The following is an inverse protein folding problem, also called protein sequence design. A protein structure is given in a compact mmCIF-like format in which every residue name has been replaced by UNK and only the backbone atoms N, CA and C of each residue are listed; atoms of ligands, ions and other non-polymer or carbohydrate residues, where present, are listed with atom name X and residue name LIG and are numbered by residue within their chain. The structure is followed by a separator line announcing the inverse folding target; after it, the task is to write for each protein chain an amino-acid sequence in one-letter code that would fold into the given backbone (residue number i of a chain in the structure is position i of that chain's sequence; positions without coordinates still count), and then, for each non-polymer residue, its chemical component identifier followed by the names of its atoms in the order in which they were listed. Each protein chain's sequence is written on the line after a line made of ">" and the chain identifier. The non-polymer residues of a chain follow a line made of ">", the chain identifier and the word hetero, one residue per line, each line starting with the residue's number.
data_IF_966504008754
#
_entry.id   IF_966504008754
#
_cell.length_a   1.000
_cell.length_b   1.000
_cell.length_c   1.000
_cell.angle_alpha   90.00
_cell.angle_beta   90.00
_cell.angle_gamma   90.00
#
_symmetry.space_group_name_H-M   'P 1'
#
loop_
_entity.id
_entity.type
_entity.pdbx_description
1 polymer ?
#
# COMPACT_ATOMS: atom_id res chain seq x y z
N UNK A 1 31.79 -60.98 48.23
CA UNK A 1 31.26 -62.39 47.64
C UNK A 1 31.69 -61.94 46.14
N UNK A 2 32.97 -62.46 45.76
CA UNK A 2 33.27 -63.33 45.31
C UNK A 2 32.15 -63.35 43.99
N UNK A 3 32.66 -63.25 42.28
CA UNK A 3 33.88 -63.95 42.14
C UNK A 3 34.04 -63.53 40.39
N UNK A 4 35.05 -63.33 39.88
CA UNK A 4 35.68 -63.76 38.95
C UNK A 4 35.49 -64.20 37.80
N UNK A 5 35.67 -63.61 36.72
CA UNK A 5 37.12 -64.10 35.80
C UNK A 5 36.51 -65.35 34.61
N UNK A 6 37.18 -64.32 33.48
CA UNK A 6 37.70 -65.32 32.57
C UNK A 6 37.55 -64.28 31.05
N UNK A 7 38.35 -64.05 30.17
CA UNK A 7 39.30 -64.42 29.34
C UNK A 7 39.36 -65.52 28.40
N UNK A 8 39.46 -64.63 27.18
CA UNK A 8 40.22 -65.68 26.14
C UNK A 8 40.28 -65.22 25.05
N UNK A 9 40.90 -64.55 24.44
CA UNK A 9 41.79 -64.58 23.62
C UNK A 9 41.55 -65.03 22.14
N UNK A 10 42.22 -64.07 21.18
CA UNK A 10 43.17 -64.71 19.96
C UNK A 10 42.25 -64.85 18.56
N UNK A 11 43.00 -64.42 17.40
CA UNK A 11 43.07 -64.95 16.58
C UNK A 11 42.88 -64.42 14.99
N UNK A 12 43.56 -63.13 14.94
CA UNK A 12 43.93 -62.74 13.48
C UNK A 12 43.41 -63.59 12.22
N UNK A 13 43.54 -62.66 11.32
CA UNK A 13 43.86 -63.16 10.14
C UNK A 13 43.08 -62.13 8.97
N UNK A 14 43.60 -61.28 8.42
CA UNK A 14 44.31 -60.75 6.92
C UNK A 14 43.27 -61.06 6.06
N UNK A 15 42.94 -60.18 5.13
CA UNK A 15 42.04 -60.38 4.09
C UNK A 15 41.81 -58.82 3.15
N UNK A 16 43.06 -58.43 2.58
CA UNK A 16 43.16 -57.30 1.85
C UNK A 16 42.13 -57.29 0.30
N UNK A 17 40.84 -56.69 0.19
CA UNK A 17 39.93 -56.27 -1.20
C UNK A 17 39.63 -54.61 -1.08
N UNK A 18 40.63 -53.95 -1.94
CA UNK A 18 39.81 -52.78 -2.40
C UNK A 18 38.96 -52.52 -2.90
N UNK A 19 37.65 -52.03 -2.93
CA UNK A 19 36.73 -51.51 -3.62
C UNK A 19 36.47 -50.28 -3.79
N UNK A 20 36.92 -49.54 -4.85
CA UNK A 20 36.98 -48.07 -4.53
C UNK A 20 35.65 -48.29 -5.15
N UNK A 21 34.60 -47.08 -4.02
CA UNK A 21 33.25 -46.80 -4.14
C UNK A 21 33.79 -44.99 -4.55
N UNK A 22 33.00 -44.68 -5.91
CA UNK A 22 33.38 -43.81 -6.81
C UNK A 22 32.27 -42.68 -6.26
N UNK A 23 32.59 -42.41 -5.48
CA UNK A 23 31.16 -41.29 -4.58
C UNK A 23 30.74 -40.31 -5.97
N UNK A 24 29.41 -40.19 -6.71
CA UNK A 24 29.16 -39.51 -7.79
C UNK A 24 28.99 -38.37 -6.51
N UNK A 25 29.69 -37.17 -7.11
CA UNK A 25 28.96 -35.74 -6.70
C UNK A 25 28.02 -35.63 -7.40
N UNK A 26 26.33 -35.74 -6.89
CA UNK A 26 25.39 -34.89 -7.83
C UNK A 26 25.46 -33.16 -7.54
N UNK A 27 26.29 -32.66 -7.90
CA UNK A 27 26.08 -31.26 -7.92
C UNK A 27 24.81 -30.66 -8.42
N UNK A 28 23.53 -30.70 -7.74
CA UNK A 28 22.51 -29.73 -7.78
C UNK A 28 22.68 -28.54 -7.88
N UNK A 29 22.69 -28.10 -8.88
CA UNK A 29 22.68 -26.78 -9.66
C UNK A 29 20.95 -26.19 -9.50
N UNK A 30 21.31 -25.44 -8.11
CA UNK A 30 19.96 -24.20 -7.87
C UNK A 30 20.06 -23.45 -8.98
N UNK A 31 19.19 -22.99 -10.39
CA UNK A 31 18.80 -22.26 -10.40
C UNK A 31 18.03 -21.29 -9.62
N UNK A 32 18.73 -20.87 -9.13
CA UNK A 32 18.03 -19.55 -8.47
C UNK A 32 17.36 -18.47 -9.51
N UNK A 33 16.19 -18.97 -9.95
CA UNK A 33 15.36 -17.94 -10.67
C UNK A 33 15.05 -16.59 -10.05
N UNK A 34 16.03 -15.25 -10.23
CA UNK A 34 15.94 -14.02 -10.14
C UNK A 34 14.50 -13.60 -10.64
N UNK A 35 13.77 -13.18 -9.81
CA UNK A 35 12.32 -12.64 -9.93
C UNK A 35 13.15 -11.71 -10.69
N UNK A 36 12.22 -10.43 -11.48
CA UNK A 36 13.27 -9.11 -11.30
C UNK A 36 12.16 -8.38 -10.75
N UNK A 37 12.78 -8.19 -9.57
CA UNK A 37 11.95 -7.34 -8.60
C UNK A 37 12.39 -5.76 -9.28
N UNK A 38 10.71 -5.63 -9.95
CA UNK A 38 10.26 -4.59 -10.06
C UNK A 38 10.82 -3.13 -9.41
N UNK A 39 11.42 -2.10 -9.96
CA UNK A 39 11.95 -1.00 -9.18
C UNK A 39 11.31 -0.37 -9.53
N UNK A 40 10.04 -0.07 -7.56
CA UNK A 40 9.07 0.75 -7.69
C UNK A 40 9.59 2.06 -7.56
N UNK A 41 9.22 3.13 -8.59
CA UNK A 41 9.18 4.81 -8.46
C UNK A 41 9.31 5.08 -7.63
N UNK A 42 10.05 5.76 -6.60
CA UNK A 42 10.10 6.23 -5.58
C UNK A 42 9.57 7.64 -5.24
N UNK A 43 9.93 8.01 -6.38
CA UNK A 43 8.99 9.47 -6.95
C UNK A 43 7.32 9.69 -6.46
N UNK A 44 6.48 8.12 -7.20
CA UNK A 44 5.34 8.11 -6.54
C UNK A 44 4.95 7.20 -5.27
N UNK A 45 3.58 7.84 -4.96
CA UNK A 45 3.04 7.02 -3.82
C UNK A 45 2.65 5.83 -4.51
N UNK A 46 2.46 4.56 -3.29
CA UNK A 46 1.58 3.73 -3.47
C UNK A 46 0.11 3.41 -3.20
N UNK A 47 -0.40 2.39 -3.78
CA UNK A 47 -1.87 2.35 -2.96
C UNK A 47 -2.17 1.87 -1.85
N UNK A 48 -0.89 0.97 -1.10
CA UNK A 48 -0.66 0.72 0.44
C UNK A 48 -0.67 1.95 1.41
N UNK A 49 0.27 3.11 0.67
CA UNK A 49 0.63 4.50 1.33
C UNK A 49 -0.45 5.19 1.16
N UNK A 50 -1.47 5.26 0.39
CA UNK A 50 -2.42 6.09 -0.10
C UNK A 50 -3.86 5.54 1.36
N UNK A 51 -3.84 4.19 0.99
CA UNK A 51 -4.93 3.82 2.05
C UNK A 51 -4.39 4.66 3.42
N UNK A 52 -2.93 4.14 3.89
CA UNK A 52 -2.91 4.13 5.35
C UNK A 52 -2.71 5.69 5.62
N UNK A 53 -2.83 6.52 4.65
CA UNK A 53 -2.81 7.80 4.76
C UNK A 53 -4.91 8.47 5.38
N UNK A 54 -5.62 8.02 4.32
CA UNK A 54 -6.78 7.66 4.43
C UNK A 54 -6.93 7.01 6.28
N UNK A 55 -6.46 6.14 6.77
CA UNK A 55 -6.99 5.46 8.05
C UNK A 55 -6.30 6.59 8.66
N UNK A 56 -4.99 7.18 9.01
CA UNK A 56 -4.25 8.05 9.23
C UNK A 56 -4.99 9.46 9.54
N UNK A 57 -5.86 10.02 8.51
CA UNK A 57 -6.47 10.86 8.91
C UNK A 57 -7.68 10.88 9.39
N UNK A 58 -8.54 9.18 9.04
CA UNK A 58 -9.94 9.66 9.79
C UNK A 58 -9.04 9.43 11.16
N UNK A 59 -8.08 9.11 11.78
CA UNK A 59 -7.76 8.90 13.26
C UNK A 59 -7.49 10.42 13.76
N UNK A 60 -6.62 11.38 12.86
CA UNK A 60 -6.28 12.63 13.24
C UNK A 60 -7.77 13.49 13.46
N UNK A 61 -8.82 13.18 12.18
CA UNK A 61 -9.99 14.13 12.95
C UNK A 61 -11.18 13.42 13.98
N UNK A 62 -10.92 12.01 14.68
CA UNK A 62 -11.06 11.55 15.44
C UNK A 62 -10.29 12.07 16.87
N UNK A 63 -9.17 12.51 16.91
CA UNK A 63 -8.43 13.26 17.79
C UNK A 63 -8.24 14.63 18.07
N UNK A 64 -8.42 15.51 17.00
CA UNK A 64 -8.26 16.73 16.74
C UNK A 64 -9.89 17.71 16.80
N UNK A 65 -10.71 16.68 15.61
CA UNK A 65 -11.77 17.68 15.58
C UNK A 65 -11.70 17.89 14.12
N UNK A 66 -12.63 17.60 13.56
CA UNK A 66 -12.91 18.31 12.24
C UNK A 66 -12.17 19.29 11.63
N UNK A 67 -12.48 20.69 12.23
CA UNK A 67 -11.71 21.84 11.84
C UNK A 67 -10.63 21.89 12.02
N UNK A 68 -9.52 21.79 12.53
CA UNK A 68 -8.43 21.09 12.89
C UNK A 68 -7.89 20.66 12.18
N UNK A 69 -8.46 19.23 12.02
CA UNK A 69 -8.38 18.37 10.87
C UNK A 69 -7.94 18.98 9.56
N UNK A 70 -8.81 19.66 9.26
CA UNK A 70 -9.38 20.07 7.63
C UNK A 70 -8.17 20.96 7.53
N UNK A 71 -8.04 21.94 8.46
CA UNK A 71 -6.80 22.88 8.53
C UNK A 71 -5.44 22.39 8.20
N UNK A 72 -5.24 21.21 8.93
CA UNK A 72 -4.16 20.56 8.96
C UNK A 72 -3.80 19.82 7.54
N UNK A 73 -4.63 19.14 6.88
CA UNK A 73 -4.66 18.53 5.68
C UNK A 73 -4.76 19.64 4.14
N UNK A 74 -4.91 20.95 4.77
CA UNK A 74 -5.28 21.86 3.29
C UNK A 74 -3.80 22.72 3.94
N UNK A 75 -2.82 22.18 4.93
CA UNK A 75 -1.98 22.97 4.99
C UNK A 75 -0.44 22.44 4.27
N UNK A 76 -0.57 21.68 2.95
CA UNK A 76 0.27 21.29 2.07
C UNK A 76 1.30 20.79 2.34
N UNK A 77 1.29 20.52 3.75
CA UNK A 77 2.29 20.09 4.34
C UNK A 77 2.44 18.32 4.97
N UNK A 78 3.55 18.02 5.35
CA UNK A 78 3.44 16.69 6.07
C UNK A 78 2.85 16.60 7.31
N UNK A 79 2.01 15.15 7.29
CA UNK A 79 2.08 14.11 6.78
C UNK A 79 1.24 14.07 6.17
N UNK A 80 0.40 14.59 5.65
CA UNK A 80 -0.65 14.69 4.88
C UNK A 80 -0.82 15.04 3.32
N UNK A 81 0.74 15.63 3.06
CA UNK A 81 0.79 15.91 0.97
C UNK A 81 2.64 14.73 1.38
N UNK A 82 2.47 13.83 0.51
CA UNK A 82 3.80 13.41 0.40
C UNK A 82 4.18 12.83 -0.88
N UNK A 83 5.38 13.67 -1.71
CA UNK A 83 5.35 12.95 -2.80
C UNK A 83 4.08 13.31 -3.78
N UNK A 84 3.57 12.70 -4.67
CA UNK A 84 2.13 12.85 -5.21
C UNK A 84 0.98 12.30 -4.45
N UNK A 85 1.05 11.66 -3.37
CA UNK A 85 -0.07 12.05 -2.61
C UNK A 85 -0.38 13.21 -1.48
N UNK A 86 -2.07 12.62 -1.33
CA UNK A 86 -2.57 13.99 -0.54
C UNK A 86 -3.73 13.86 0.08
N UNK A 87 -4.92 14.52 1.40
CA UNK A 87 -5.07 14.06 1.44
C UNK A 87 -6.69 14.93 0.86
N UNK A 88 -8.13 14.78 0.48
CA UNK A 88 -8.77 15.13 0.21
C UNK A 88 -10.36 14.95 1.12
N UNK A 89 -10.90 15.78 1.67
CA UNK A 89 -11.95 15.58 2.30
C UNK A 89 -13.16 16.30 1.65
N UNK A 90 -14.36 15.84 1.39
CA UNK A 90 -15.71 16.22 0.85
C UNK A 90 -16.90 15.43 2.05
N UNK A 91 -17.86 16.54 1.80
CA UNK A 91 -19.17 16.19 2.20
C UNK A 91 -20.04 15.27 1.63
N UNK A 92 -20.67 14.45 2.08
CA UNK A 92 -21.66 13.95 1.33
C UNK A 92 -23.03 14.67 -0.35
N UNK A 93 -22.60 15.25 -0.55
CA UNK A 93 -22.99 16.46 -1.18
C UNK A 93 -22.05 16.96 -2.55
N UNK A 94 -20.77 16.75 -1.95
CA UNK A 94 -19.75 16.65 -3.07
C UNK A 94 -19.36 18.23 -2.74
N UNK A 95 -19.25 18.74 -1.94
CA UNK A 95 -18.72 19.87 -1.09
C UNK A 95 -17.06 19.70 -0.40
N UNK A 96 -16.06 20.34 -1.45
CA UNK A 96 -14.73 19.52 -0.69
C UNK A 96 -14.54 20.63 0.26
N UNK A 97 -14.02 19.88 1.62
CA UNK A 97 -13.95 20.30 3.12
C UNK A 97 -12.48 20.59 3.14
N UNK A 98 -11.62 20.05 2.85
CA UNK A 98 -9.91 19.85 2.48
C UNK A 98 -9.89 18.85 1.26
N UNK A 99 -8.01 20.02 0.79
CA UNK A 99 -7.71 19.20 -0.36
C UNK A 99 -6.04 19.42 -0.04
N UNK A 100 -5.38 18.51 -0.02
CA UNK A 100 -4.19 18.80 0.28
C UNK A 100 -3.26 19.25 -0.82
N UNK A 101 -3.10 19.16 -1.87
CA UNK A 101 -2.60 19.78 -3.17
C UNK A 101 -3.27 21.27 -3.58
N UNK A 102 -4.56 21.64 -3.39
CA UNK A 102 -5.22 22.94 -3.47
C UNK A 102 -5.88 23.10 -2.92
N UNK A 103 -6.09 24.41 -2.14
CA UNK A 103 -6.95 24.65 -1.09
C UNK A 103 -7.71 25.91 -2.07
N UNK A 104 -7.09 26.20 -2.79
CA UNK A 104 -8.51 26.71 -3.31
C UNK A 104 -9.44 26.06 -4.09
N UNK A 105 -9.84 24.45 -4.21
CA UNK A 105 -10.97 23.60 -4.08
C UNK A 105 -11.24 24.15 -3.21
N UNK A 106 -11.31 24.37 -1.48
CA UNK A 106 -12.03 24.21 -0.52
C UNK A 106 -13.23 25.12 -0.77
N UNK A 107 -14.36 24.52 -0.18
CA UNK A 107 -15.27 25.44 -0.09
C UNK A 107 -16.56 25.10 -1.03
N UNK A 108 -15.68 25.16 -2.41
CA UNK A 108 -16.01 24.59 -3.56
C UNK A 108 -17.46 23.10 -3.91
N UNK A 109 -18.19 23.27 -4.33
CA UNK A 109 -19.51 22.50 -4.97
C UNK A 109 -19.06 21.90 -5.90
N UNK A 110 -18.42 20.49 -6.09
CA UNK A 110 -17.76 20.16 -7.44
C UNK A 110 -18.64 18.67 -7.58
N UNK A 111 -19.43 18.65 -7.11
CA UNK A 111 -20.45 17.32 -7.67
C UNK A 111 -20.77 17.36 -8.82
N UNK A 112 -20.82 18.13 -10.22
CA UNK A 112 -20.78 18.25 -11.17
C UNK A 112 -18.92 18.28 -12.05
N UNK A 113 -18.36 17.95 -11.56
CA UNK A 113 -17.09 18.11 -11.85
C UNK A 113 -16.62 16.97 -12.73
N UNK A 114 -15.98 17.03 -13.89
CA UNK A 114 -15.81 16.08 -14.68
C UNK A 114 -14.56 15.71 -15.15
N UNK A 115 -13.83 14.94 -15.24
CA UNK A 115 -12.55 14.69 -15.75
C UNK A 115 -12.77 15.08 -17.56
N UNK A 116 -11.77 14.60 -18.08
CA UNK A 116 -11.04 14.60 -19.77
C UNK A 116 -12.26 14.10 -20.87
N UNK A 117 -12.35 12.59 -19.79
CA UNK A 117 -13.07 11.75 -20.22
C UNK A 117 -14.86 12.10 -20.25
N UNK A 118 -15.13 13.32 -19.64
CA UNK A 118 -16.81 13.56 -19.40
C UNK A 118 -16.94 12.70 -18.00
N UNK A 119 -16.36 12.04 -17.13
CA UNK A 119 -16.27 11.08 -15.81
C UNK A 119 -16.98 11.93 -14.66
N UNK A 120 -18.46 12.28 -14.62
CA UNK A 120 -18.35 12.82 -13.14
C UNK A 120 -18.01 11.69 -11.74
N UNK A 121 -16.63 12.46 -11.64
CA UNK A 121 -15.80 11.50 -11.09
C UNK A 121 -16.54 11.77 -9.50
N UNK A 122 -16.65 12.79 -8.90
CA UNK A 122 -16.92 13.34 -7.88
C UNK A 122 -18.53 12.51 -7.32
N UNK A 123 -19.75 12.76 -8.24
CA UNK A 123 -20.97 12.11 -8.16
C UNK A 123 -20.95 10.76 -7.90
N UNK A 124 -20.19 9.56 -8.89
CA UNK A 124 -20.09 8.72 -8.31
C UNK A 124 -19.33 7.84 -7.04
N UNK A 125 -18.19 9.46 -6.79
CA UNK A 125 -17.34 9.27 -5.33
C UNK A 125 -18.88 9.16 -4.03
N UNK A 126 -19.82 9.92 -4.57
CA UNK A 126 -20.86 10.27 -3.05
C UNK A 126 -21.31 9.18 -3.62
N UNK A 127 -22.07 8.69 -4.90
CA UNK A 127 -22.69 7.19 -4.65
C UNK A 127 -22.25 6.05 -4.03
N UNK A 128 -21.03 5.65 -4.59
CA UNK A 128 -20.35 4.95 -3.92
C UNK A 128 -20.22 4.88 -2.59
N UNK A 129 -19.80 5.76 -1.59
CA UNK A 129 -19.96 6.39 -0.21
C UNK A 129 -21.41 5.97 0.15
N UNK A 130 -22.44 6.23 -0.42
CA UNK A 130 -23.53 6.38 -0.08
C UNK A 130 -24.11 5.17 0.36
N UNK A 131 -23.73 4.30 -0.36
CA UNK A 131 -23.81 2.52 -0.04
C UNK A 131 -24.21 2.08 1.52
N UNK A 132 -23.31 2.68 2.70
CA UNK A 132 -23.46 2.37 4.30
C UNK A 132 -22.23 3.36 5.09
N UNK A 133 -22.20 3.27 5.82
CA UNK A 133 -21.54 3.98 7.13
C UNK A 133 -20.17 3.52 6.90
N UNK A 134 -19.59 2.12 6.59
CA UNK A 134 -18.46 1.80 6.35
C UNK A 134 -18.03 1.28 4.79
N UNK A 135 -18.71 2.14 3.92
CA UNK A 135 -18.15 2.23 2.73
C UNK A 135 -17.52 2.86 2.34
N UNK A 136 -16.09 1.90 1.27
CA UNK A 136 -15.00 2.24 0.82
C UNK A 136 -14.59 1.80 0.03
N UNK A 137 -13.76 2.42 -0.96
CA UNK A 137 -12.79 1.66 -2.13
C UNK A 137 -12.37 2.59 -2.94
N UNK A 138 -11.57 1.90 -3.92
CA UNK A 138 -11.01 2.46 -5.01
C UNK A 138 -12.11 2.97 -6.04
N UNK A 139 -11.65 3.96 -6.53
CA UNK A 139 -12.11 4.70 -7.85
C UNK A 139 -10.98 5.47 -8.79
N UNK A 140 -11.42 5.21 -9.91
CA UNK A 140 -10.40 5.12 -11.33
C UNK A 140 -10.78 6.07 -11.66
N UNK A 141 -9.87 7.71 -12.36
CA UNK A 141 -10.51 8.96 -12.91
C UNK A 141 -9.24 9.55 -13.50
N UNK A 142 -9.21 10.62 -14.50
CA UNK A 142 -8.16 11.36 -14.89
C UNK A 142 -8.22 12.91 -14.10
N UNK A 143 -6.98 13.15 -13.36
CA UNK A 143 -6.57 14.67 -12.73
C UNK A 143 -5.40 15.29 -12.86
N UNK A 144 -5.50 16.16 -12.50
CA UNK A 144 -3.77 16.87 -12.65
C UNK A 144 -3.21 16.66 -11.53
N UNK A 145 -2.03 15.98 -11.84
CA UNK A 145 -0.62 15.27 -10.67
C UNK A 145 -0.20 16.64 -10.55
N UNK A 146 -0.29 16.76 -9.25
CA UNK A 146 0.03 18.31 -8.61
C UNK A 146 1.96 18.18 -8.46
N UNK A 147 2.87 17.12 -8.87
CA UNK A 147 4.16 16.99 -9.37
C UNK A 147 4.33 17.38 -10.60
N UNK A 148 3.99 16.70 -11.56
CA UNK A 148 4.00 16.76 -13.24
C UNK A 148 3.40 17.61 -13.49
N UNK A 149 2.12 18.23 -13.22
CA UNK A 149 1.41 19.36 -13.67
C UNK A 149 0.27 18.99 -15.13
N UNK A 150 0.46 17.25 -15.19
CA UNK A 150 -0.10 17.39 -16.14
C UNK A 150 -1.68 15.91 -15.82
N UNK A 151 -2.12 16.18 -16.55
CA UNK A 151 -3.81 15.25 -16.72
C UNK A 151 -2.99 14.10 -16.33
N UNK A 152 -3.18 13.08 -15.68
CA UNK A 152 -2.48 11.51 -15.50
C UNK A 152 -3.75 10.77 -15.11
N UNK A 153 -4.05 9.35 -15.49
CA UNK A 153 -4.45 8.43 -14.75
C UNK A 153 -4.53 8.58 -13.41
N UNK A 154 -5.23 8.48 -12.19
CA UNK A 154 -5.33 8.21 -11.03
C UNK A 154 -5.95 7.52 -10.68
N UNK A 155 -5.63 6.62 -9.47
CA UNK A 155 -6.62 5.91 -8.71
C UNK A 155 -6.95 6.83 -6.98
N UNK A 156 -8.02 6.66 -6.72
CA UNK A 156 -8.12 7.12 -5.30
C UNK A 156 -8.69 6.04 -4.24
N UNK A 157 -8.12 5.63 -3.01
CA UNK A 157 -8.82 4.82 -2.24
C UNK A 157 -9.95 5.95 -1.50
N UNK A 158 -10.94 5.72 -1.06
CA UNK A 158 -12.10 6.66 -0.51
C UNK A 158 -12.60 5.39 0.29
N UNK A 159 -12.61 6.32 1.73
CA UNK A 159 -13.37 6.12 3.00
C UNK A 159 -14.24 6.33 3.55
N UNK A 160 -15.78 6.76 4.05
CA UNK A 160 -16.91 6.65 4.62
C UNK A 160 -16.43 6.82 6.03
N UNK A 161 -16.36 8.25 7.08
CA UNK A 161 -16.64 8.53 8.39
C UNK A 161 -17.59 9.57 8.12
N UNK A 162 -18.83 8.90 9.40
CA UNK A 162 -19.78 9.64 9.55
C UNK A 162 -20.55 10.11 8.26
N UNK A 163 -20.59 11.65 7.76
CA UNK A 163 -21.42 12.20 7.09
C UNK A 163 -20.35 12.79 6.26
N UNK A 164 -18.73 12.37 6.27
CA UNK A 164 -17.68 13.16 5.22
C UNK A 164 -17.23 11.96 4.23
N UNK A 165 -16.65 12.16 3.60
CA UNK A 165 -15.44 11.30 2.43
C UNK A 165 -14.15 11.35 2.79
N UNK A 166 -13.15 10.75 3.36
CA UNK A 166 -12.04 10.77 3.02
C UNK A 166 -11.23 10.18 1.61
N UNK A 167 -10.47 11.15 1.58
CA UNK A 167 -9.41 10.37 0.28
C UNK A 167 -8.21 10.31 -0.08
N UNK A 168 -7.26 9.57 -0.53
CA UNK A 168 -6.08 9.61 -0.89
C UNK A 168 -5.80 8.47 -2.11
N UNK A 169 -5.24 9.21 -3.07
CA UNK A 169 -4.99 8.31 -4.46
C UNK A 169 -3.29 8.74 -4.91
N UNK A 170 -3.08 7.84 -5.86
CA UNK A 170 -2.20 7.63 -6.50
C UNK A 170 -2.56 7.83 -8.10
N UNK A 171 -1.32 8.14 -9.01
CA UNK A 171 -0.76 8.56 -10.09
C UNK A 171 -1.12 6.92 -10.65
N UNK A 172 -1.60 6.64 -12.08
CA UNK A 172 -0.66 5.81 -12.19
C UNK A 172 0.06 5.76 -13.59
N UNK A 173 1.28 4.88 -13.94
CA UNK A 173 2.12 5.41 -15.04
C UNK A 173 1.65 4.81 -16.10
#
# INVERSE_FOLDING_TARGET
>A
MRGDTCSGDFHSQKGTTMTRIISAFAATLLLALGMPAMAQDKSKGTAAEATAMVDKAIAHIKKVGREKAFADFSSKKAPWVDRDLYVVVYDMKGKVLAHGANEKMVGKDVIDLRDNDGKYFVKERVEMMSKGPEAKGWQDYKFMNPVTRQIEPKSMYLQRYEDIIVGCGIYKS
#
